data_IF_740786176206
#
_entry.id   IF_740786176206
#
_cell.length_a   1.000
_cell.length_b   1.000
_cell.length_c   1.000
_cell.angle_alpha   90.00
_cell.angle_beta   90.00
_cell.angle_gamma   90.00
#
_symmetry.space_group_name_H-M   'P 1'
#
loop_
_entity.id
_entity.type
_entity.pdbx_description
1 polymer ?
#
# COMPACT_ATOMS: atom_id res chain seq x y z
N UNK A 1 6.57 -6.99 17.47
CA UNK A 1 5.76 -6.80 16.81
C UNK A 1 5.28 -4.95 16.54
N UNK A 2 6.03 -4.80 15.37
CA UNK A 2 6.13 -3.48 14.96
C UNK A 2 4.32 -2.84 14.32
N UNK A 3 4.14 -1.68 15.28
CA UNK A 3 3.28 -1.23 14.79
C UNK A 3 2.63 -0.86 13.48
N UNK A 4 1.27 -1.79 13.43
CA UNK A 4 0.83 -1.77 11.54
C UNK A 4 -0.10 -0.29 11.41
N UNK A 5 0.40 0.10 10.37
CA UNK A 5 -0.38 1.29 9.74
C UNK A 5 -1.59 0.93 9.44
N UNK A 6 -2.38 1.87 9.78
CA UNK A 6 -4.16 1.56 10.08
C UNK A 6 -4.52 2.85 8.83
N UNK A 7 -5.71 2.09 7.68
CA UNK A 7 -5.62 3.26 6.52
C UNK A 7 -7.39 3.59 6.74
N UNK A 8 -7.78 3.52 8.26
CA UNK A 8 -9.51 3.68 8.67
C UNK A 8 -9.78 5.21 8.30
N UNK A 9 -8.91 6.07 8.71
CA UNK A 9 -9.48 7.57 9.00
C UNK A 9 -8.99 8.62 7.93
N UNK A 10 -8.65 7.45 6.49
CA UNK A 10 -8.25 8.22 5.28
C UNK A 10 -8.77 8.49 4.48
N UNK A 11 -9.49 9.89 3.64
CA UNK A 11 -10.64 9.82 2.93
C UNK A 11 -10.45 9.17 1.77
N UNK A 12 -11.28 8.59 1.10
CA UNK A 12 -11.30 7.40 0.29
C UNK A 12 -10.03 8.06 -1.58
N UNK A 13 -10.51 9.37 -1.28
CA UNK A 13 -9.29 10.19 -2.63
C UNK A 13 -7.93 10.27 -1.94
N UNK A 14 -8.15 10.38 -0.87
CA UNK A 14 -6.62 10.81 -0.58
C UNK A 14 -5.98 9.18 -0.82
N UNK A 15 -6.76 7.97 -0.41
CA UNK A 15 -5.92 6.83 -0.40
C UNK A 15 -5.97 6.10 -2.29
N UNK A 16 -6.55 6.67 -2.70
CA UNK A 16 -6.11 6.52 -3.87
C UNK A 16 -4.56 7.22 -4.52
N UNK A 17 -4.54 8.45 -4.20
CA UNK A 17 -2.73 9.18 -3.97
C UNK A 17 -2.10 8.22 -3.44
N UNK A 18 -2.26 8.27 -2.43
CA UNK A 18 -1.12 7.23 -1.28
C UNK A 18 -0.80 5.78 -2.14
N UNK A 19 -2.34 5.25 -2.50
CA UNK A 19 -1.96 3.83 -3.13
C UNK A 19 -1.16 4.37 -4.72
N UNK A 20 -1.19 5.27 -5.44
CA UNK A 20 -0.62 5.43 -6.48
C UNK A 20 1.29 5.84 -6.18
N UNK A 21 0.98 6.50 -5.33
CA UNK A 21 2.36 6.78 -4.93
C UNK A 21 3.05 5.71 -4.31
N UNK A 22 2.27 4.79 -3.53
CA UNK A 22 3.09 3.65 -2.94
C UNK A 22 3.61 2.64 -4.34
N UNK A 23 2.88 2.47 -5.31
CA UNK A 23 2.79 1.55 -6.31
C UNK A 23 4.17 2.44 -7.15
N UNK A 24 4.27 3.38 -7.30
CA UNK A 24 5.34 4.09 -7.79
C UNK A 24 7.01 4.13 -7.70
N UNK A 25 6.64 3.86 -5.99
CA UNK A 25 7.98 3.72 -5.00
C UNK A 25 8.26 2.43 -5.37
N UNK A 26 7.22 1.26 -5.16
CA UNK A 26 7.99 0.05 -5.74
C UNK A 26 8.02 0.02 -7.15
N UNK A 27 7.91 0.68 -7.83
CA UNK A 27 8.38 0.18 -9.26
C UNK A 27 9.72 0.91 -9.42
N UNK A 28 10.32 2.32 -8.59
CA UNK A 28 11.20 2.45 -8.77
C UNK A 28 12.22 1.59 -7.54
N UNK A 29 12.10 1.04 -6.64
CA UNK A 29 12.57 -0.11 -5.78
C UNK A 29 13.23 -0.87 -6.64
N UNK A 30 11.86 -1.86 -7.60
CA UNK A 30 12.76 -2.80 -8.83
C UNK A 30 13.48 -2.14 -9.66
N UNK A 31 13.38 -1.32 -10.75
CA UNK A 31 14.34 -0.60 -11.35
C UNK A 31 15.91 -0.41 -10.63
N UNK A 32 15.83 0.11 -9.28
CA UNK A 32 16.94 0.24 -8.55
C UNK A 32 18.17 -1.15 -8.12
N UNK A 33 16.69 -2.03 -8.19
CA UNK A 33 17.54 -3.61 -7.62
C UNK A 33 17.71 -4.46 -8.82
N UNK A 34 17.73 -4.03 -9.99
CA UNK A 34 17.91 -4.28 -11.08
C UNK A 34 19.30 -3.59 -11.62
N UNK A 35 19.78 -2.67 -11.17
CA UNK A 35 21.20 -2.36 -11.56
C UNK A 35 22.08 -2.55 -10.62
N UNK A 36 21.55 -2.74 -8.93
CA UNK A 36 22.80 -3.24 -8.33
C UNK A 36 21.64 -3.68 -6.87
N UNK A 37 22.31 -4.49 -6.24
CA UNK A 37 22.23 -5.31 -5.04
C UNK A 37 21.28 -3.82 -3.65
N UNK A 38 20.08 -4.12 -3.53
CA UNK A 38 19.86 -2.86 -3.27
C UNK A 38 20.03 -3.05 -1.55
N UNK A 39 20.74 -1.93 -1.11
CA UNK A 39 21.36 -1.84 0.34
C UNK A 39 20.01 -2.64 1.31
N UNK A 40 18.82 -2.32 1.11
CA UNK A 40 18.00 -2.85 2.22
C UNK A 40 16.56 -3.85 1.28
N UNK A 41 16.99 -5.02 1.20
CA UNK A 41 16.28 -6.05 0.34
C UNK A 41 14.51 -6.01 0.98
N UNK A 42 14.56 -5.45 2.54
CA UNK A 42 12.81 -5.40 3.24
C UNK A 42 12.39 -4.20 2.38
N UNK A 43 12.31 -3.24 1.80
CA UNK A 43 12.04 -2.41 1.80
C UNK A 43 10.66 -2.57 0.59
N UNK A 44 11.17 -3.31 -0.03
CA UNK A 44 9.99 -4.15 -1.18
C UNK A 44 8.86 -5.07 -0.46
N UNK A 45 9.16 -5.31 0.47
CA UNK A 45 8.44 -6.21 1.08
C UNK A 45 7.74 -5.45 2.04
N UNK A 46 8.24 -3.92 2.73
CA UNK A 46 7.05 -3.65 3.35
C UNK A 46 5.94 -2.62 2.44
N UNK A 47 6.64 -2.08 1.33
CA UNK A 47 5.61 -1.32 0.32
C UNK A 47 4.81 -2.61 -0.06
N UNK A 48 4.87 -3.36 -0.30
CA UNK A 48 4.07 -4.46 -0.92
C UNK A 48 2.98 -4.67 0.67
N UNK A 49 3.26 -4.86 1.85
CA UNK A 49 2.45 -5.20 2.99
C UNK A 49 1.76 -3.59 3.23
N UNK A 50 1.79 -2.22 2.85
CA UNK A 50 1.25 -1.38 2.50
C UNK A 50 0.25 -0.74 1.74
N UNK A 51 0.42 -1.49 0.32
CA UNK A 51 -0.06 -1.29 -0.93
C UNK A 51 -1.44 -2.51 -0.40
N UNK A 52 -1.36 -3.78 0.34
CA UNK A 52 -2.20 -4.77 0.45
C UNK A 52 -3.09 -4.40 1.46
N UNK A 53 -2.48 -3.36 2.81
CA UNK A 53 -3.44 -2.87 3.97
C UNK A 53 -4.16 -2.08 3.08
N UNK A 54 -3.50 -0.93 1.87
CA UNK A 54 -5.04 -0.09 1.32
C UNK A 54 -6.08 -0.44 0.68
N UNK A 55 -5.54 -1.76 -0.70
CA UNK A 55 -6.41 -2.18 -0.65
C UNK A 55 -7.50 -2.98 0.04
N UNK A 56 -7.35 -3.47 1.09
CA UNK A 56 -8.10 -4.18 2.29
C UNK A 56 -9.04 -3.35 2.56
N UNK A 57 -8.77 -1.91 3.01
CA UNK A 57 -9.41 -1.18 3.64
C UNK A 57 -10.51 -0.33 2.25
N UNK A 58 -10.18 -0.57 1.17
CA UNK A 58 -11.15 -0.41 0.03
C UNK A 58 -11.53 -1.31 -0.04
N UNK A 59 -11.51 -2.84 0.02
CA UNK A 59 -12.53 -4.16 -0.20
C UNK A 59 -13.22 -3.43 1.27
N UNK A 60 -12.55 -3.43 2.23
CA UNK A 60 -14.26 -3.56 3.56
C UNK A 60 -14.77 -2.19 3.61
N UNK A 61 -14.51 -1.03 2.92
CA UNK A 61 -15.46 0.07 3.08
C UNK A 61 -16.51 -0.28 1.44
N UNK A 62 -16.38 -1.04 0.61
CA UNK A 62 -17.07 -1.75 -0.69
C UNK A 62 -17.96 -2.70 0.16
N UNK A 63 -17.56 -3.73 1.03
CA UNK A 63 -18.41 -4.52 1.37
C UNK A 63 -19.30 -4.34 2.65
N UNK A 64 -19.04 -3.09 3.27
CA UNK A 64 -19.84 -2.72 4.23
C UNK A 64 -20.70 -1.89 3.47
N UNK A 65 -20.88 -0.73 1.98
CA UNK A 65 -21.50 -0.37 1.22
C UNK A 65 -22.71 -1.24 0.78
N UNK A 66 -22.30 -2.78 0.52
CA UNK A 66 -23.10 -3.33 0.16
C UNK A 66 -23.98 -4.27 0.73
N UNK A 67 -23.48 -4.10 2.12
CA UNK A 67 -24.43 -4.82 3.04
C UNK A 67 -25.06 -3.86 3.77
N UNK A 68 -25.64 -2.52 3.37
CA UNK A 68 -26.56 -1.80 3.51
C UNK A 68 -27.96 -1.25 2.40
N UNK A 69 -27.58 -2.37 1.28
CA UNK A 69 -28.40 -2.51 0.32
C UNK A 69 -29.01 -3.62 0.11
#
# INVERSE_FOLDING_TARGET
MSKKNTYTNVANEELVKILSEKKEELRVVRFAAAGSRPKDSSVSAKLRKEIARILTEFSARTNARKRTV
#
